data_IF_537510962322
#
_entry.id   IF_537510962322
#
_cell.length_a   1.000
_cell.length_b   1.000
_cell.length_c   1.000
_cell.angle_alpha   90.00
_cell.angle_beta   90.00
_cell.angle_gamma   90.00
#
_symmetry.space_group_name_H-M   'P 1'
#
loop_
_entity.id
_entity.type
_entity.pdbx_description
1 polymer ?
#
# COMPACT_ATOMS: atom_id res chain seq x y z
N UNK A 1 12.71 12.10 17.44
CA UNK A 1 11.70 12.56 16.67
C UNK A 1 12.54 12.60 15.02
N UNK A 2 11.78 12.49 14.06
CA UNK A 2 12.41 13.19 13.03
C UNK A 2 11.70 14.60 12.34
N UNK A 3 10.68 14.72 12.89
CA UNK A 3 10.13 16.48 12.62
C UNK A 3 8.68 15.85 11.73
N UNK A 4 8.88 14.60 11.36
CA UNK A 4 7.37 14.35 10.99
C UNK A 4 5.85 13.94 11.72
N UNK A 5 5.16 14.85 10.78
CA UNK A 5 3.42 14.89 11.28
C UNK A 5 2.70 13.94 10.62
N UNK A 6 2.63 13.27 9.58
CA UNK A 6 1.99 11.94 9.66
C UNK A 6 2.64 10.93 8.60
N UNK A 7 2.38 9.52 8.84
CA UNK A 7 2.88 8.79 7.75
C UNK A 7 1.84 8.26 6.52
N UNK A 8 2.29 8.42 5.59
CA UNK A 8 1.74 7.55 4.44
C UNK A 8 2.54 6.10 4.17
N UNK A 9 2.07 4.84 4.62
CA UNK A 9 1.76 4.15 4.11
C UNK A 9 1.45 3.33 3.12
N UNK A 10 2.16 2.56 2.32
CA UNK A 10 1.70 1.78 1.15
C UNK A 10 2.48 0.01 1.17
N UNK A 11 1.72 -0.48 2.07
CA UNK A 11 2.25 -1.85 2.16
C UNK A 11 1.16 -3.01 1.12
N UNK A 12 1.91 -4.41 1.19
CA UNK A 12 0.67 -5.34 0.79
C UNK A 12 -0.72 -5.21 1.01
N UNK A 13 -1.25 -5.42 -0.05
CA UNK A 13 -2.84 -5.48 0.13
C UNK A 13 -3.09 -6.55 1.15
N UNK A 14 -4.21 -6.16 1.79
CA UNK A 14 -5.14 -6.77 3.03
C UNK A 14 -4.72 -8.12 2.74
N UNK A 15 -5.56 -8.43 1.19
CA UNK A 15 -5.79 -9.91 0.73
C UNK A 15 -4.84 -10.70 0.06
N UNK A 16 -3.35 -10.31 0.30
CA UNK A 16 -2.23 -11.09 0.45
C UNK A 16 -1.32 -11.24 1.34
N UNK A 17 -1.27 -10.04 2.30
CA UNK A 17 -0.16 -10.40 3.20
C UNK A 17 -1.33 -9.71 4.30
N UNK A 18 -0.53 -10.17 5.83
CA UNK A 18 -0.98 -9.70 7.03
C UNK A 18 0.13 -8.36 7.55
N UNK A 19 0.63 -7.98 6.59
CA UNK A 19 1.29 -6.49 7.04
C UNK A 19 0.50 -5.21 6.89
N UNK A 20 -0.32 -5.50 5.98
CA UNK A 20 -1.42 -4.39 5.85
C UNK A 20 -2.02 -4.07 7.60
N UNK A 21 -2.42 -5.04 8.09
CA UNK A 21 -3.41 -5.58 9.24
C UNK A 21 -2.18 -5.15 10.54
N UNK A 22 -0.83 -5.78 10.22
CA UNK A 22 0.22 -5.19 11.31
C UNK A 22 0.23 -4.15 11.54
N UNK A 23 0.67 -3.17 10.31
CA UNK A 23 0.74 -1.38 10.84
C UNK A 23 -0.42 -0.93 10.73
N UNK A 24 -1.82 -1.63 10.68
CA UNK A 24 -2.63 -1.03 11.47
C UNK A 24 -3.19 -1.12 13.07
N UNK A 25 -2.92 -2.12 13.48
CA UNK A 25 -2.54 -2.10 14.87
C UNK A 25 -1.36 -1.18 15.76
N UNK A 26 0.03 -1.49 14.85
CA UNK A 26 0.91 -0.42 15.34
C UNK A 26 0.61 0.63 15.22
N UNK A 27 -0.14 1.12 14.30
CA UNK A 27 -0.37 2.85 13.84
C UNK A 27 -1.19 3.22 14.95
N UNK A 28 -1.54 2.27 16.18
CA UNK A 28 -2.91 3.08 17.36
C UNK A 28 -1.99 3.18 18.25
N UNK A 29 -0.99 2.93 18.25
CA UNK A 29 0.39 3.08 19.56
C UNK A 29 1.37 3.73 19.34
N UNK A 30 2.02 4.11 17.72
CA UNK A 30 2.88 5.05 17.54
C UNK A 30 2.59 6.67 17.91
N UNK A 31 1.55 7.19 18.29
CA UNK A 31 0.92 8.63 18.27
C UNK A 31 1.25 9.36 17.07
N UNK A 32 1.70 9.21 16.09
CA UNK A 32 2.13 9.87 14.64
C UNK A 32 0.70 8.92 13.87
N UNK A 33 0.26 10.23 13.43
CA UNK A 33 -0.97 9.57 12.62
C UNK A 33 -1.06 8.90 11.23
N UNK A 34 -0.82 7.83 10.57
CA UNK A 34 -0.56 6.83 9.47
C UNK A 34 -1.68 6.75 8.87
N UNK A 35 -1.85 6.96 7.20
CA UNK A 35 -2.52 6.44 6.01
C UNK A 35 -2.31 6.09 5.70
N UNK A 36 -2.98 4.34 5.70
CA UNK A 36 -2.59 3.83 4.83
C UNK A 36 -3.30 3.63 3.57
N UNK A 37 -2.54 2.96 2.55
CA UNK A 37 -3.14 3.29 1.48
C UNK A 37 -3.38 1.57 0.92
N UNK A 38 -4.23 1.54 0.57
CA UNK A 38 -4.96 -0.34 -0.31
C UNK A 38 -5.14 -0.54 -1.68
N UNK A 39 -3.86 -1.25 -2.36
CA UNK A 39 -3.62 -0.89 -3.64
C UNK A 39 -3.94 -2.30 -4.17
N UNK A 40 -4.85 -2.86 -3.70
CA UNK A 40 -4.84 -4.38 -4.17
C UNK A 40 -4.63 -5.23 -5.06
N UNK A 41 -2.76 -4.55 -5.00
CA UNK A 41 -2.33 -5.53 -6.38
C UNK A 41 -0.47 -5.69 -5.48
N UNK A 42 0.41 -5.98 -5.99
CA UNK A 42 1.71 -5.90 -5.62
C UNK A 42 2.72 -5.85 -7.07
N UNK A 43 4.03 -5.71 -6.64
CA UNK A 43 5.10 -5.63 -7.58
C UNK A 43 5.58 -4.11 -7.69
N UNK A 44 5.59 -4.02 -9.07
CA UNK A 44 5.67 -2.59 -9.49
C UNK A 44 5.10 -1.50 -9.52
N UNK A 45 3.62 -1.92 -9.55
CA UNK A 45 2.68 -0.82 -9.22
C UNK A 45 2.54 -0.43 -7.94
N UNK A 46 3.07 -1.02 -6.57
CA UNK A 46 2.59 -0.94 -5.47
C UNK A 46 3.94 0.17 -5.43
N UNK A 47 5.19 -0.15 -5.40
CA UNK A 47 6.48 0.56 -5.54
C UNK A 47 6.20 1.93 -6.26
N UNK A 48 5.40 2.08 -7.95
CA UNK A 48 5.37 3.51 -8.11
C UNK A 48 4.27 3.90 -7.33
N UNK A 49 2.85 3.79 -6.68
CA UNK A 49 2.62 4.52 -5.78
C UNK A 49 3.11 5.01 -4.30
N UNK A 50 3.95 4.33 -3.88
CA UNK A 50 4.72 4.93 -2.56
C UNK A 50 5.55 5.74 -3.29
N UNK A 51 6.34 5.68 -4.69
CA UNK A 51 7.08 6.76 -5.02
C UNK A 51 6.14 8.36 -5.61
N UNK A 52 4.87 7.58 -5.80
CA UNK A 52 4.02 8.73 -6.45
C UNK A 52 3.28 9.50 -5.20
N UNK A 53 3.27 8.72 -4.05
CA UNK A 53 3.06 8.98 -2.40
C UNK A 53 3.46 10.31 -1.70
N UNK A 54 5.10 9.84 -2.30
CA UNK A 54 6.13 10.70 -2.08
C UNK A 54 6.33 11.68 -2.75
N UNK A 55 6.21 11.79 -3.66
CA UNK A 55 5.74 13.10 -5.06
C UNK A 55 4.77 14.38 -4.49
N UNK A 56 3.62 13.28 -4.07
CA UNK A 56 2.78 14.03 -3.21
C UNK A 56 2.91 15.13 -2.60
N UNK A 57 3.84 14.25 -1.65
CA UNK A 57 4.05 14.50 -0.24
C UNK A 57 5.04 15.82 -0.38
N UNK A 58 5.80 15.88 -1.06
CA UNK A 58 7.16 16.59 -1.56
C UNK A 58 6.24 18.29 -2.12
N UNK A 59 4.98 18.01 -2.99
CA UNK A 59 4.08 18.83 -3.86
C UNK A 59 3.59 19.81 -2.41
N UNK A 60 3.87 18.85 -0.91
CA UNK A 60 2.39 19.71 0.31
C UNK A 60 1.76 19.17 0.39
N UNK A 61 1.03 18.03 -0.35
CA UNK A 61 -0.18 17.43 -0.07
C UNK A 61 -0.29 16.80 1.20
N UNK A 62 -1.49 16.94 2.11
CA UNK A 62 -1.62 15.74 2.79
C UNK A 62 -1.88 14.46 2.56
N UNK A 63 -2.20 13.50 3.35
CA UNK A 63 -1.33 12.02 3.68
C UNK A 63 -3.38 11.70 2.80
N UNK A 64 -4.23 12.52 3.51
CA UNK A 64 -5.47 12.44 3.23
C UNK A 64 -5.81 12.56 1.34
N UNK A 65 -5.26 14.21 1.07
CA UNK A 65 -5.29 14.18 0.09
C UNK A 65 -4.23 13.03 -1.01
N UNK A 66 -3.09 12.62 -0.33
CA UNK A 66 -2.32 11.87 -1.31
C UNK A 66 -3.29 10.71 -1.56
N UNK A 67 -3.86 9.63 -0.66
CA UNK A 67 -4.97 8.76 -0.74
C UNK A 67 -5.98 8.82 -1.29
N UNK A 68 -6.73 10.12 -1.64
CA UNK A 68 -7.75 10.42 -1.93
C UNK A 68 -7.47 10.14 -3.94
N UNK A 69 -5.99 10.52 -3.95
CA UNK A 69 -5.48 10.66 -5.48
C UNK A 69 -5.05 9.28 -5.69
N UNK A 70 -4.37 8.69 -5.13
CA UNK A 70 -4.26 7.32 -5.14
C UNK A 70 -5.26 6.65 -5.19
N UNK A 71 -6.33 6.25 -4.64
CA UNK A 71 -7.05 5.58 -4.85
C UNK A 71 -7.94 5.69 -6.36
N UNK A 72 -8.10 6.82 -6.52
CA UNK A 72 -8.83 7.13 -7.61
C UNK A 72 -7.78 6.23 -8.85
N UNK A 73 -6.53 6.30 -8.99
CA UNK A 73 -5.49 5.75 -9.83
C UNK A 73 -5.81 4.12 -9.48
N UNK A 74 -5.66 3.22 -8.17
CA UNK A 74 -5.87 2.09 -8.06
C UNK A 74 -6.58 1.50 -8.71
N UNK A 75 -7.86 2.48 -8.44
CA UNK A 75 -9.35 1.48 -9.29
C UNK A 75 -9.18 1.51 -10.95
N UNK A 76 -8.24 1.97 -11.66
CA UNK A 76 -7.87 1.59 -12.83
C UNK A 76 -6.51 1.19 -13.13
N UNK A 77 -6.52 0.50 -12.51
CA UNK A 77 -4.80 0.01 -12.41
C UNK A 77 -5.00 -1.41 -11.96
N UNK A 78 -3.62 -2.49 -12.30
CA UNK A 78 -3.79 -3.66 -12.40
C UNK A 78 -2.59 -4.52 -12.82
N UNK A 79 -2.06 -5.84 -11.81
CA UNK A 79 -1.07 -6.14 -12.07
C UNK A 79 -1.49 -8.10 -12.92
N UNK A 80 -0.86 -7.85 -14.19
CA UNK A 80 -1.18 -9.62 -14.64
C UNK A 80 0.30 -10.03 -14.23
N UNK A 81 -0.42 -11.48 -13.34
CA UNK A 81 1.31 -12.29 -12.78
C UNK A 81 1.02 -13.88 -13.71
N UNK A 82 1.89 -14.09 -14.64
CA UNK A 82 1.98 -15.09 -15.46
C UNK A 82 2.78 -16.25 -14.84
N UNK A 83 2.95 -17.33 -13.70
CA UNK A 83 3.63 -17.97 -13.26
C UNK A 83 3.43 -19.33 -14.30
N UNK A 84 5.07 -19.78 -14.46
CA UNK A 84 5.50 -21.38 -15.20
C UNK A 84 4.32 -22.16 -14.22
N UNK A 85 3.67 -22.49 -13.02
CA UNK A 85 2.60 -23.29 -12.59
C UNK A 85 2.06 -22.60 -11.60
N UNK A 86 0.97 -22.71 -10.96
CA UNK A 86 0.25 -22.59 -9.64
C UNK A 86 0.32 -23.40 -8.64
N UNK A 87 1.40 -24.16 -8.31
CA UNK A 87 1.95 -25.11 -7.38
C UNK A 87 1.91 -24.01 -6.34
N UNK A 88 3.16 -23.13 -6.15
CA UNK A 88 3.27 -22.42 -5.32
C UNK A 88 1.88 -21.49 -4.46
N UNK A 89 1.45 -20.74 -5.57
CA UNK A 89 -0.02 -20.17 -5.03
C UNK A 89 -0.99 -21.13 -3.89
N UNK A 90 -1.38 -22.13 -4.59
CA UNK A 90 -2.40 -23.19 -4.22
C UNK A 90 -1.68 -23.53 -2.69
N UNK A 91 -0.52 -24.03 -2.72
CA UNK A 91 0.60 -24.40 -1.41
C UNK A 91 -0.04 -23.42 -0.55
N UNK A 92 0.55 -21.79 -0.78
CA UNK A 92 0.33 -20.99 -0.20
C UNK A 92 -1.41 -20.12 0.35
N UNK A 93 -2.45 -20.76 -0.55
CA UNK A 93 -3.58 -20.56 -0.32
C UNK A 93 -3.76 -19.05 -0.96
N UNK A 94 -2.69 -18.62 -1.70
CA UNK A 94 -3.40 -17.01 -2.86
C UNK A 94 -3.29 -17.16 -3.65
N UNK A 95 -4.25 -18.47 -4.48
CA UNK A 95 -5.21 -18.48 -5.50
C UNK A 95 -6.56 -18.80 -4.91
N UNK A 96 -7.03 -17.77 -5.34
CA UNK A 96 -8.90 -17.96 -4.73
C UNK A 96 -9.57 -17.71 -5.80
#
# INVERSE_FOLDING_TARGET
EQGYEEIVSVPLSSGLSSTFNTIQVMAREIGIPVIHIEDFTTCDLQGHEALLAKRYADEGKSGAEISELLSKLIRTSGTLILPNDIQHLKRGGRLT
#
